data_IF_840431954881
#
_entry.id   IF_840431954881
#
_cell.length_a   1.000
_cell.length_b   1.000
_cell.length_c   1.000
_cell.angle_alpha   90.00
_cell.angle_beta   90.00
_cell.angle_gamma   90.00
#
_symmetry.space_group_name_H-M   'P 1'
#
loop_
_entity.id
_entity.type
_entity.pdbx_description
1 polymer ?
#
# COMPACT_ATOMS: atom_id res chain seq x y z
N UNK A 1 9.31 12.54 4.80
CA UNK A 1 9.42 11.68 3.71
C UNK A 1 7.45 12.42 2.98
N UNK A 2 7.79 12.89 1.48
CA UNK A 2 6.84 13.26 1.22
C UNK A 2 5.65 12.23 -0.12
N UNK A 3 4.44 12.49 0.39
CA UNK A 3 3.90 11.47 -0.81
C UNK A 3 3.96 11.64 -2.32
N UNK A 4 3.86 10.30 -3.42
CA UNK A 4 4.38 11.04 -4.78
C UNK A 4 3.35 11.57 -4.85
N UNK A 5 3.31 12.67 -6.03
CA UNK A 5 2.59 13.93 -6.21
C UNK A 5 1.32 13.13 -7.07
N UNK A 6 1.07 12.14 -7.72
CA UNK A 6 -0.22 11.39 -8.10
C UNK A 6 -1.08 11.12 -6.85
N UNK A 7 -0.71 10.79 -6.05
CA UNK A 7 -1.09 10.19 -4.56
C UNK A 7 -1.78 11.82 -3.83
N UNK A 8 -0.80 12.48 -4.28
CA UNK A 8 -1.42 14.40 -3.68
C UNK A 8 -2.69 14.95 -4.44
N UNK A 9 -2.33 14.31 -5.67
CA UNK A 9 -3.17 14.48 -6.88
C UNK A 9 -4.74 14.07 -6.55
N UNK A 10 -4.83 12.84 -5.91
CA UNK A 10 -5.72 11.86 -5.86
C UNK A 10 -6.45 12.23 -4.26
N UNK A 11 -5.62 12.87 -3.17
CA UNK A 11 -5.83 13.83 -1.89
C UNK A 11 -6.71 14.96 -1.81
N UNK A 12 -6.40 15.65 -2.94
CA UNK A 12 -6.74 16.82 -3.33
C UNK A 12 -8.29 16.78 -4.31
N UNK A 13 -8.37 15.78 -4.76
CA UNK A 13 -9.53 15.94 -5.23
C UNK A 13 -9.70 15.38 -6.92
N UNK A 14 -8.44 15.45 -7.33
CA UNK A 14 -8.28 16.36 -8.98
C UNK A 14 -8.16 14.77 -9.62
N UNK A 15 -7.74 13.55 -9.35
CA UNK A 15 -7.91 12.39 -9.82
C UNK A 15 -8.53 11.68 -9.14
N UNK A 16 -9.39 10.78 -9.55
CA UNK A 16 -10.42 9.79 -9.03
C UNK A 16 -9.73 8.60 -9.13
N UNK A 17 -9.86 7.67 -8.08
CA UNK A 17 -9.25 6.59 -7.79
C UNK A 17 -9.63 5.26 -8.60
N UNK A 18 -8.97 4.29 -9.60
CA UNK A 18 -9.44 3.48 -10.62
C UNK A 18 -10.84 2.80 -10.13
N UNK A 19 -11.55 2.56 -11.02
CA UNK A 19 -12.65 1.79 -10.08
C UNK A 19 -12.83 0.39 -10.18
N UNK A 20 -12.82 -0.35 -9.21
CA UNK A 20 -12.80 -2.27 -9.12
C UNK A 20 -12.61 -2.47 -10.34
N UNK A 21 -11.73 -3.51 -10.62
CA UNK A 21 -11.93 -4.29 -11.62
C UNK A 21 -11.09 -5.43 -11.63
N UNK A 22 -11.00 -6.44 -12.98
CA UNK A 22 -9.66 -7.37 -13.03
C UNK A 22 -8.40 -7.24 -13.04
N UNK A 23 -8.25 -5.70 -13.13
CA UNK A 23 -7.15 -5.56 -12.70
C UNK A 23 -6.42 -5.09 -11.73
N UNK A 24 -7.25 -5.10 -10.77
CA UNK A 24 -6.93 -5.12 -9.24
C UNK A 24 -6.48 -6.72 -8.69
N UNK A 25 -7.17 -7.96 -8.89
CA UNK A 25 -6.83 -8.37 -9.41
C UNK A 25 -5.60 -9.44 -9.50
N UNK A 26 -5.51 -8.93 -10.77
CA UNK A 26 -4.14 -9.10 -11.42
C UNK A 26 -3.05 -8.33 -11.25
N UNK A 27 -2.79 -6.85 -10.45
CA UNK A 27 -1.48 -6.58 -9.88
C UNK A 27 -1.49 -6.42 -8.93
N UNK A 28 -2.50 -7.38 -7.86
CA UNK A 28 -2.23 -7.46 -6.68
C UNK A 28 -2.20 -9.63 -6.49
N UNK A 29 -2.29 -10.06 -7.42
CA UNK A 29 -2.52 -11.56 -7.65
C UNK A 29 -3.10 -12.29 -6.30
N UNK A 30 -4.06 -11.32 -6.15
CA UNK A 30 -5.55 -11.64 -5.56
C UNK A 30 -6.92 -12.17 -6.21
N UNK A 31 -7.30 -13.00 -5.32
CA UNK A 31 -8.85 -13.84 -5.82
C UNK A 31 -9.65 -12.07 -6.78
N UNK A 32 -10.39 -11.91 -7.49
CA UNK A 32 -11.47 -11.30 -8.20
C UNK A 32 -12.45 -10.89 -7.13
N UNK A 33 -13.00 -10.04 -6.71
CA UNK A 33 -13.23 -9.64 -5.16
C UNK A 33 -13.14 -8.52 -4.43
N UNK A 34 -11.93 -8.39 -4.82
CA UNK A 34 -11.04 -7.13 -3.37
C UNK A 34 -11.54 -5.54 -3.93
N UNK A 35 -11.46 -4.65 -3.20
CA UNK A 35 -11.88 -3.70 -3.76
C UNK A 35 -10.47 -2.98 -3.18
N UNK A 36 -9.89 -2.26 -4.44
CA UNK A 36 -8.67 -1.18 -3.93
C UNK A 36 -9.79 0.06 -3.63
N UNK A 37 -8.89 0.77 -2.56
CA UNK A 37 -9.14 1.64 -1.63
C UNK A 37 -7.87 2.30 -1.27
N UNK A 38 -7.95 3.64 -1.39
CA UNK A 38 -6.82 4.71 -0.62
C UNK A 38 -7.95 5.28 0.13
N UNK A 39 -6.65 5.37 1.55
CA UNK A 39 -6.59 5.98 2.17
C UNK A 39 -6.85 7.43 2.12
N UNK A 40 -7.32 8.46 2.59
CA UNK A 40 -7.14 9.99 2.91
C UNK A 40 -6.29 10.12 3.79
N UNK A 41 -5.70 11.25 3.73
CA UNK A 41 -4.06 11.78 4.62
C UNK A 41 -4.35 11.58 6.39
N UNK A 42 -5.52 11.94 6.85
CA UNK A 42 -5.74 11.48 8.19
C UNK A 42 -5.75 10.14 8.41
N UNK A 43 -6.53 9.15 7.61
CA UNK A 43 -6.21 7.54 7.81
C UNK A 43 -4.46 7.34 7.22
N UNK A 44 -3.88 7.79 6.48
CA UNK A 44 -2.51 7.15 6.61
C UNK A 44 -1.98 7.89 8.21
N UNK A 45 -2.28 8.93 7.85
CA UNK A 45 -1.38 8.90 9.71
C UNK A 45 -1.75 8.05 10.36
N UNK A 46 -3.15 8.02 11.08
CA UNK A 46 -3.36 6.82 11.81
C UNK A 46 -3.61 5.41 11.80
N UNK A 47 -3.47 5.32 10.60
CA UNK A 47 -3.09 3.81 10.48
C UNK A 47 -1.16 3.14 10.38
N UNK A 48 -0.73 4.14 10.01
CA UNK A 48 1.04 4.46 10.21
C UNK A 48 1.58 4.23 11.52
N UNK A 49 0.60 5.15 12.35
CA UNK A 49 0.93 5.26 13.97
C UNK A 49 0.03 4.21 14.83
N UNK A 50 -0.78 3.20 13.79
CA UNK A 50 -0.77 1.82 14.83
C UNK A 50 -0.09 1.10 14.26
N UNK A 51 0.33 0.98 12.80
CA UNK A 51 1.63 0.01 12.87
C UNK A 51 2.98 0.39 13.33
N UNK A 52 3.36 1.50 13.94
CA UNK A 52 4.44 2.14 14.38
C UNK A 52 4.65 1.33 15.94
N UNK A 53 3.00 1.60 16.29
CA UNK A 53 2.86 0.66 18.04
C UNK A 53 2.74 -0.80 18.09
N UNK A 54 2.19 -1.30 17.20
CA UNK A 54 2.13 -2.92 16.91
C UNK A 54 3.58 -3.41 16.58
N UNK A 55 4.30 -2.73 15.88
CA UNK A 55 5.58 -3.07 16.04
C UNK A 55 6.69 -2.70 16.66
N UNK A 56 6.48 -1.83 17.59
CA UNK A 56 7.10 -1.75 19.11
C UNK A 56 6.76 -2.75 20.04
N UNK A 57 5.67 -3.95 19.63
CA UNK A 57 5.48 -4.84 20.33
C UNK A 57 5.94 -5.90 20.18
N UNK A 58 6.74 -6.73 21.02
CA UNK A 58 7.44 -7.66 20.64
C UNK A 58 6.47 -9.22 20.20
N UNK A 59 5.38 -8.84 20.62
CA UNK A 59 4.16 -10.39 20.24
C UNK A 59 3.92 -10.08 18.51
N UNK A 60 3.71 -8.93 18.68
CA UNK A 60 2.82 -8.28 17.06
C UNK A 60 3.98 -7.97 15.83
N UNK A 61 5.59 -7.99 16.01
CA UNK A 61 6.43 -7.53 15.35
C UNK A 61 6.34 -8.48 14.67
N UNK A 62 6.34 -9.62 14.58
CA UNK A 62 6.29 -11.00 13.47
C UNK A 62 5.97 -11.13 12.39
N UNK A 63 4.87 -10.38 12.68
CA UNK A 63 3.39 -10.26 12.02
C UNK A 63 3.81 -9.13 10.53
N UNK A 64 4.25 -8.55 10.99
CA UNK A 64 5.05 -7.32 10.33
C UNK A 64 6.34 -7.10 9.85
N UNK A 65 6.87 -8.14 10.27
CA UNK A 65 8.77 -8.29 9.66
C UNK A 65 9.08 -9.41 9.14
N UNK A 66 8.12 -10.73 9.09
CA UNK A 66 9.12 -11.74 8.65
C UNK A 66 7.73 -12.90 8.43
N UNK A 67 7.60 -13.49 7.59
CA UNK A 67 8.45 -13.82 6.28
C UNK A 67 8.15 -13.16 4.96
N UNK A 68 9.46 -12.54 4.47
CA UNK A 68 9.42 -11.79 2.98
C UNK A 68 10.08 -10.53 2.52
N UNK A 69 10.08 -9.76 2.25
CA UNK A 69 10.89 -8.78 2.33
C UNK A 69 10.74 -7.94 3.44
N UNK A 70 9.78 -7.66 4.22
CA UNK A 70 9.73 -7.05 5.54
C UNK A 70 9.06 -5.68 5.61
N UNK A 71 8.50 -4.92 6.30
CA UNK A 71 8.77 -3.60 6.26
C UNK A 71 9.67 -3.08 7.32
N UNK A 72 9.92 -1.80 7.24
CA UNK A 72 10.64 -0.87 8.44
C UNK A 72 9.41 -0.25 8.87
N UNK A 73 8.66 -0.39 10.42
CA UNK A 73 7.72 0.50 10.81
C UNK A 73 8.00 2.14 10.47
N UNK A 74 9.37 2.65 10.46
CA UNK A 74 10.04 4.49 10.64
C UNK A 74 9.94 4.22 9.20
N UNK A 75 9.84 3.60 8.10
CA UNK A 75 9.76 4.20 6.81
C UNK A 75 9.13 3.97 5.86
N UNK A 76 8.16 3.46 6.34
CA UNK A 76 6.73 2.99 5.42
C UNK A 76 5.64 3.87 5.80
N UNK A 77 4.68 4.08 4.85
CA UNK A 77 3.49 4.64 4.95
C UNK A 77 2.47 3.82 4.49
N UNK A 78 1.09 3.72 5.21
CA UNK A 78 -0.21 2.72 4.85
C UNK A 78 -0.70 3.42 4.07
N UNK A 79 -1.17 3.28 2.54
CA UNK A 79 -1.41 4.43 1.76
C UNK A 79 -2.90 3.61 1.28
N UNK A 80 -3.46 2.53 1.62
CA UNK A 80 -4.59 1.56 1.14
C UNK A 80 -4.42 0.10 1.65
N UNK A 81 -6.00 -0.30 1.32
CA UNK A 81 -5.98 -1.73 0.88
C UNK A 81 -6.90 -2.43 0.01
N UNK A 82 -6.74 -3.64 -0.26
CA UNK A 82 -7.69 -4.83 -0.92
C UNK A 82 -8.73 -5.09 0.07
N UNK A 83 -8.88 -4.78 1.13
CA UNK A 83 -10.09 -5.14 2.15
C UNK A 83 -9.31 -5.32 3.81
N UNK A 84 -10.25 -5.81 4.06
CA UNK A 84 -9.76 -6.22 6.04
C UNK A 84 -8.53 -7.00 6.06
N UNK A 85 -7.43 -6.53 6.80
CA UNK A 85 -5.93 -7.17 6.76
C UNK A 85 -5.16 -7.07 5.44
N UNK A 86 -5.69 -6.22 4.44
CA UNK A 86 -4.98 -6.79 2.94
C UNK A 86 -3.86 -5.08 2.70
N UNK A 87 -3.66 -4.56 3.65
CA UNK A 87 -2.64 -2.95 3.63
C UNK A 87 -1.56 -3.17 2.56
N UNK A 88 -1.84 -2.09 1.87
CA UNK A 88 -0.72 -1.28 0.81
C UNK A 88 -0.12 -0.52 1.28
N UNK A 89 1.48 0.27 1.20
CA UNK A 89 2.60 0.77 1.77
C UNK A 89 3.21 1.40 0.77
N UNK A 90 3.65 2.56 0.86
CA UNK A 90 5.11 3.02 0.45
C UNK A 90 6.22 2.80 1.42
N UNK A 91 7.19 2.21 0.41
CA UNK A 91 7.81 1.97 1.59
C UNK A 91 9.28 2.81 0.99
N UNK A 92 9.90 3.89 1.76
CA UNK A 92 10.66 4.74 1.67
C UNK A 92 12.66 4.46 1.86
N UNK A 93 12.48 2.67 1.88
CA UNK A 93 13.84 2.69 2.07
C UNK A 93 14.58 2.84 0.62
N UNK A 94 13.58 2.93 -0.57
CA UNK A 94 14.13 3.12 -1.60
C UNK A 94 13.85 4.87 -2.27
N UNK A 95 14.23 5.37 -3.20
CA UNK A 95 13.61 6.49 -4.12
C UNK A 95 13.82 6.44 -5.06
N UNK A 96 12.55 6.32 -6.03
CA UNK A 96 11.23 6.76 -5.80
C UNK A 96 11.06 5.92 -4.58
N UNK A 97 9.64 6.03 -3.58
CA UNK A 97 9.31 4.58 -2.62
C UNK A 97 8.90 3.84 -3.90
N UNK A 98 9.06 2.77 -3.40
CA UNK A 98 8.74 1.13 -3.91
C UNK A 98 6.77 0.81 -3.64
N UNK A 99 5.91 0.50 -3.72
CA UNK A 99 5.07 0.28 -3.41
C UNK A 99 5.03 -1.61 -2.96
N UNK A 100 4.52 -1.87 -1.67
CA UNK A 100 4.31 -3.15 -0.90
C UNK A 100 2.91 -3.21 -1.01
N UNK A 101 2.61 -4.46 -0.61
CA UNK A 101 1.43 -5.38 -0.66
C UNK A 101 1.51 -6.56 0.43
N UNK A 102 0.93 -6.45 1.23
CA UNK A 102 0.77 -7.66 2.83
C UNK A 102 -0.34 -8.32 2.18
N UNK A 103 0.42 -9.75 1.93
CA UNK A 103 -0.35 -10.98 0.99
C UNK A 103 -0.16 -12.18 2.40
N UNK A 104 -0.87 -13.24 2.19
CA UNK A 104 -1.09 -14.41 3.11
C UNK A 104 0.58 -14.52 3.01
N UNK A 105 1.68 -14.91 1.91
CA UNK A 105 2.99 -15.39 2.17
C UNK A 105 3.82 -14.34 2.81
N UNK A 106 3.26 -12.55 3.06
CA UNK A 106 3.81 -11.56 3.54
C UNK A 106 4.10 -10.72 2.79
N UNK A 107 5.03 -9.51 2.72
CA UNK A 107 5.42 -8.41 2.38
C UNK A 107 5.96 -8.49 1.11
N UNK A 108 5.32 -7.85 -0.62
CA UNK A 108 5.59 -8.12 -1.19
C UNK A 108 5.78 -6.85 -2.69
N UNK A 109 6.63 -6.59 -3.03
CA UNK A 109 6.72 -6.03 -3.75
C UNK A 109 5.27 -5.75 -5.22
N UNK A 110 4.72 -4.81 -5.22
CA UNK A 110 3.62 -4.87 -6.26
C UNK A 110 4.11 -3.64 -7.38
N UNK A 111 5.02 -2.62 -7.30
CA UNK A 111 5.34 -2.19 -8.09
C UNK A 111 6.59 -1.13 -7.90
N UNK A 112 7.27 -0.47 -8.55
CA UNK A 112 8.61 0.41 -8.46
C UNK A 112 8.60 1.46 -7.68
N UNK A 113 7.18 1.92 -8.52
CA UNK A 113 6.72 3.40 -7.68
C UNK A 113 5.23 3.73 -7.48
N UNK A 114 4.97 4.50 -7.40
CA UNK A 114 3.60 4.79 -7.20
C UNK A 114 2.50 4.86 -8.60
N UNK A 115 3.54 5.47 -9.48
CA UNK A 115 3.21 6.02 -10.59
C UNK A 115 2.98 4.64 -11.78
N UNK A 116 4.07 3.49 -11.86
CA UNK A 116 3.99 2.53 -11.71
C UNK A 116 2.93 1.46 -11.19
N UNK A 117 2.45 1.53 -10.47
CA UNK A 117 1.31 0.80 -10.07
C UNK A 117 0.24 1.52 -10.50
N UNK A 118 0.00 2.49 -10.75
CA UNK A 118 -0.89 3.44 -11.36
C UNK A 118 -1.36 2.96 -12.85
N UNK A 119 -0.44 3.19 -13.25
CA UNK A 119 -0.21 2.56 -15.30
C UNK A 119 -0.64 1.43 -14.92
N UNK A 120 -0.42 0.52 -14.21
CA UNK A 120 -0.22 -0.93 -14.33
C UNK A 120 -1.96 -0.97 -13.38
N UNK A 121 -2.61 -0.56 -13.15
CA UNK A 121 -3.97 -0.01 -12.79
C UNK A 121 -4.69 0.31 -14.33
N UNK A 122 -4.18 1.28 -14.40
CA UNK A 122 -5.11 2.03 -15.41
C UNK A 122 -4.86 1.54 -17.21
N UNK A 123 -3.88 0.90 -17.05
CA UNK A 123 -3.39 -0.01 -18.47
C UNK A 123 -4.68 -0.49 -19.17
N UNK A 124 -5.16 0.45 -20.21
CA UNK A 124 -6.13 -0.76 -20.99
C UNK A 124 -7.83 -0.89 -20.10
N UNK A 125 -8.17 0.43 -19.75
CA UNK A 125 -9.62 -0.20 -19.83
C UNK A 125 -10.17 0.16 -21.42
#
# INVERSE_FOLDING_TARGET
MEAPERLRRIWAGELAVPAYGPRVAEVFDEPAGYRFDLFGPEEVAEDTAALKREAADPELRPLWIEPGIGVDPERVRLIGSLGADLPIALDFRTSPPRVLFLAADGWRVVAEDFDALWERLTAAQ
#
